data_IF_627637181909
#
_entry.id   IF_627637181909
#
_cell.length_a   1.000
_cell.length_b   1.000
_cell.length_c   1.000
_cell.angle_alpha   90.00
_cell.angle_beta   90.00
_cell.angle_gamma   90.00
#
_symmetry.space_group_name_H-M   'P 1'
#
loop_
_entity.id
_entity.type
_entity.pdbx_description
1 polymer ?
#
# COMPACT_ATOMS: atom_id res chain seq x y z
N UNK A 1 -5.18 14.53 -22.98
CA UNK A 1 -4.57 13.51 -23.08
C UNK A 1 -3.24 13.36 -22.16
N UNK A 2 -3.03 14.49 -21.57
CA UNK A 2 -2.06 13.94 -20.33
C UNK A 2 -1.59 13.05 -19.33
N UNK A 3 -2.70 12.88 -18.37
CA UNK A 3 -2.53 12.10 -17.30
C UNK A 3 -2.50 10.62 -17.67
N UNK A 4 -3.06 9.86 -18.48
CA UNK A 4 -2.99 8.94 -18.97
C UNK A 4 -1.36 8.55 -19.55
N UNK A 5 -0.76 9.31 -20.03
CA UNK A 5 0.62 9.27 -20.23
C UNK A 5 1.52 9.39 -19.77
N UNK A 6 1.19 10.29 -18.59
CA UNK A 6 1.99 10.30 -17.52
C UNK A 6 1.86 9.06 -16.26
N UNK A 7 0.74 8.42 -16.67
CA UNK A 7 0.64 6.81 -15.43
C UNK A 7 1.34 6.13 -16.47
N UNK A 8 1.71 6.37 -17.53
CA UNK A 8 2.12 4.66 -18.57
C UNK A 8 3.53 5.29 -18.29
N UNK A 9 4.28 6.21 -18.58
CA UNK A 9 5.36 6.76 -17.89
C UNK A 9 5.90 6.07 -16.75
N UNK A 10 5.25 6.81 -15.75
CA UNK A 10 5.87 5.89 -14.20
C UNK A 10 5.34 4.48 -14.22
N UNK A 11 4.01 3.68 -14.70
CA UNK A 11 4.51 2.40 -15.12
C UNK A 11 5.46 1.65 -15.47
N UNK A 12 5.97 2.45 -16.67
CA UNK A 12 7.38 2.05 -17.42
C UNK A 12 8.14 1.79 -16.30
N UNK A 13 8.58 3.23 -15.77
CA UNK A 13 9.93 3.28 -15.29
C UNK A 13 9.92 2.01 -13.76
N UNK A 14 8.78 1.34 -13.95
CA UNK A 14 8.58 0.35 -12.51
C UNK A 14 9.85 -0.75 -12.52
N UNK A 15 10.46 -1.47 -12.03
CA UNK A 15 10.86 -2.62 -12.16
C UNK A 15 9.76 -4.17 -12.93
N UNK A 16 9.89 -5.43 -12.91
CA UNK A 16 9.04 -5.95 -13.45
C UNK A 16 8.54 -6.52 -12.62
N UNK A 17 8.79 -6.82 -11.27
CA UNK A 17 7.77 -6.88 -9.81
C UNK A 17 7.41 -5.86 -9.40
N UNK A 18 7.20 -5.06 -9.49
CA UNK A 18 6.69 -3.41 -8.86
C UNK A 18 5.28 -3.61 -9.90
N UNK A 19 5.79 -3.31 -11.08
CA UNK A 19 4.48 -3.74 -12.39
C UNK A 19 3.67 -4.95 -12.31
N UNK A 20 3.80 -6.09 -11.70
CA UNK A 20 3.06 -7.31 -11.80
C UNK A 20 2.10 -6.95 -10.01
N UNK A 21 3.11 -6.89 -9.35
CA UNK A 21 2.24 -6.11 -8.33
C UNK A 21 1.27 -5.26 -8.08
N UNK A 22 1.64 -3.71 -8.98
CA UNK A 22 0.64 -3.10 -8.63
C UNK A 22 -0.83 -3.89 -9.59
N UNK A 23 -0.41 -4.31 -10.57
CA UNK A 23 -1.64 -5.42 -11.84
C UNK A 23 -2.58 -5.93 -10.48
N UNK A 24 -2.00 -6.56 -9.46
CA UNK A 24 -3.40 -7.16 -8.37
C UNK A 24 -4.04 -6.00 -7.83
N UNK A 25 -4.21 -5.02 -7.86
CA UNK A 25 -5.09 -3.81 -7.36
C UNK A 25 -5.66 -3.18 -8.59
N UNK A 26 -5.84 -3.95 -9.63
CA UNK A 26 -5.91 -3.16 -11.23
C UNK A 26 -7.54 -2.89 -11.22
N UNK A 27 -8.38 -4.03 -10.13
CA UNK A 27 -9.89 -3.63 -9.85
C UNK A 27 -10.37 -3.83 -8.55
N UNK A 28 -9.59 -3.34 -8.12
CA UNK A 28 -9.65 -2.12 -6.70
C UNK A 28 -10.35 -0.81 -7.05
N UNK A 29 -10.62 0.26 -6.37
CA UNK A 29 -10.91 1.26 -6.33
C UNK A 29 -11.11 2.24 -5.39
N UNK A 30 -10.19 3.63 -5.76
CA UNK A 30 -10.07 4.23 -4.33
C UNK A 30 -11.01 5.88 -4.82
N UNK A 31 -11.41 6.19 -3.85
CA UNK A 31 -12.32 8.04 -3.61
C UNK A 31 -10.26 8.89 -3.33
N UNK A 32 -10.33 9.94 -4.36
CA UNK A 32 -9.65 10.57 -3.74
C UNK A 32 -10.23 11.83 -2.48
N UNK A 33 -9.31 13.12 -2.59
CA UNK A 33 -9.86 13.86 -1.61
C UNK A 33 -11.11 14.65 -2.50
N UNK A 34 -10.78 14.64 -3.67
CA UNK A 34 -12.13 15.48 -4.78
C UNK A 34 -13.53 14.57 -4.45
N UNK A 35 -13.65 13.33 -4.18
CA UNK A 35 -14.54 12.27 -4.19
C UNK A 35 -14.48 11.93 -5.82
N UNK A 36 -13.55 12.22 -6.23
CA UNK A 36 -13.03 11.25 -7.57
C UNK A 36 -12.95 9.77 -8.02
N UNK A 37 -13.54 8.35 -7.87
CA UNK A 37 -13.14 7.48 -8.80
C UNK A 37 -12.26 6.88 -9.23
N UNK A 38 -10.98 6.92 -8.52
CA UNK A 38 -9.94 5.93 -9.46
C UNK A 38 -9.71 4.61 -9.35
N UNK A 39 -8.44 3.98 -10.24
CA UNK A 39 -8.27 2.44 -9.81
C UNK A 39 -7.48 2.93 -8.66
N UNK A 40 -7.22 1.94 -7.92
CA UNK A 40 -6.09 1.78 -6.98
C UNK A 40 -4.72 1.88 -7.42
N UNK A 41 -4.49 0.95 -8.42
CA UNK A 41 -3.56 0.76 -9.48
C UNK A 41 -3.13 2.15 -9.73
N UNK A 42 -3.90 2.89 -10.41
CA UNK A 42 -3.34 4.40 -10.69
C UNK A 42 -2.98 5.21 -9.77
N UNK A 43 -3.70 4.98 -8.48
CA UNK A 43 -3.38 5.80 -7.58
C UNK A 43 -2.47 5.58 -6.72
N UNK A 44 -1.32 4.57 -6.81
CA UNK A 44 -0.24 3.81 -6.22
C UNK A 44 1.04 4.84 -7.56
N UNK A 45 0.58 4.71 -8.56
CA UNK A 45 1.53 5.50 -9.60
C UNK A 45 1.41 6.55 -9.70
N UNK A 46 0.31 7.24 -8.72
CA UNK A 46 0.25 9.05 -9.38
C UNK A 46 0.47 9.39 -7.68
N UNK A 47 0.33 8.72 -6.74
CA UNK A 47 0.43 9.30 -5.33
C UNK A 47 1.78 9.74 -4.93
N UNK A 48 2.08 11.38 -4.51
CA UNK A 48 3.04 11.79 -3.99
C UNK A 48 3.39 11.14 -2.30
N UNK A 49 3.38 9.75 -2.76
CA UNK A 49 2.80 9.16 -0.67
C UNK A 49 4.07 8.29 -0.54
N UNK A 50 4.40 7.57 0.31
CA UNK A 50 5.44 6.38 0.73
C UNK A 50 3.92 5.23 0.55
N UNK A 51 3.94 4.30 -0.30
CA UNK A 51 3.46 3.80 -0.28
C UNK A 51 4.19 1.64 -0.20
N UNK A 52 3.98 0.92 0.89
CA UNK A 52 3.73 0.06 1.45
C UNK A 52 3.10 -0.97 1.31
N UNK A 53 3.48 -2.36 0.61
CA UNK A 53 2.83 -3.37 1.57
C UNK A 53 3.11 -4.02 2.57
N UNK A 54 2.75 -4.22 3.84
CA UNK A 54 3.13 -4.95 4.98
C UNK A 54 2.46 -5.99 5.53
N UNK A 55 2.96 -6.62 6.27
CA UNK A 55 2.70 -8.13 6.43
C UNK A 55 3.34 -8.38 7.79
N UNK A 56 2.75 -9.36 8.41
CA UNK A 56 3.52 -9.89 9.84
C UNK A 56 4.24 -10.72 9.74
N UNK A 57 5.34 -10.82 10.37
CA UNK A 57 6.41 -11.24 10.71
C UNK A 57 6.27 -13.00 10.94
N UNK A 58 5.35 -13.34 11.76
CA UNK A 58 5.29 -14.82 12.35
C UNK A 58 3.67 -15.23 11.81
N UNK A 59 3.70 -14.70 10.25
CA UNK A 59 2.51 -15.23 10.17
C UNK A 59 1.49 -14.72 10.08
N UNK A 60 0.83 -14.44 11.09
CA UNK A 60 -0.57 -13.38 11.65
C UNK A 60 -0.72 -12.07 12.65
N UNK A 61 -0.69 -11.21 12.52
CA UNK A 61 -0.67 -10.14 13.49
C UNK A 61 -2.38 -10.21 13.91
N UNK A 62 -1.93 -9.94 15.25
CA UNK A 62 -4.09 -9.27 15.63
C UNK A 62 -4.51 -8.30 15.04
N UNK A 63 -5.68 -8.02 15.06
CA UNK A 63 -6.73 -6.61 14.29
C UNK A 63 -6.20 -5.96 15.00
N UNK A 64 -5.90 -5.57 16.40
CA UNK A 64 -5.55 -4.63 17.20
C UNK A 64 -4.09 -4.00 16.93
N UNK A 65 -2.84 -5.30 16.76
CA UNK A 65 -1.42 -4.62 16.55
C UNK A 65 -1.37 -3.80 14.83
N UNK A 66 -2.64 -4.03 13.79
CA UNK A 66 -2.51 -3.31 12.74
C UNK A 66 -3.55 -2.27 12.82
N UNK A 67 -4.21 -2.02 13.66
CA UNK A 67 -5.21 -0.74 14.50
C UNK A 67 -4.39 0.17 15.44
N UNK A 68 -3.41 -0.44 16.22
CA UNK A 68 -2.38 0.51 16.90
C UNK A 68 -1.11 0.84 15.90
N UNK A 69 -0.32 0.36 14.85
CA UNK A 69 0.58 0.29 14.10
C UNK A 69 -0.10 1.87 13.35
N UNK A 70 -1.09 1.45 12.57
CA UNK A 70 -1.82 2.19 12.09
C UNK A 70 -1.91 3.42 12.74
N UNK A 71 -2.03 3.51 13.41
CA UNK A 71 -2.69 4.95 14.43
C UNK A 71 -1.04 5.68 15.06
N UNK A 72 -0.57 4.85 15.38
CA UNK A 72 0.83 5.16 15.64
C UNK A 72 2.25 5.88 14.29
N UNK A 73 2.12 4.64 13.01
CA UNK A 73 2.67 5.18 12.06
C UNK A 73 1.85 6.43 10.99
N UNK A 74 0.71 6.84 11.98
CA UNK A 74 -0.27 7.99 10.80
C UNK A 74 -0.69 7.42 9.59
N UNK A 75 -0.36 6.04 8.95
CA UNK A 75 -0.89 5.98 7.62
C UNK A 75 -2.20 5.78 7.75
N UNK A 76 -2.87 5.30 6.25
CA UNK A 76 -4.14 5.58 5.37
C UNK A 76 -4.06 3.53 5.36
N UNK A 77 -5.37 3.04 5.56
CA UNK A 77 -4.96 1.62 4.62
C UNK A 77 -6.09 1.83 3.18
N UNK A 78 -5.03 1.31 2.56
CA UNK A 78 -5.59 1.64 0.92
C UNK A 78 -5.77 0.34 0.15
N UNK A 79 -5.89 -1.23 0.76
CA UNK A 79 -6.04 -2.48 0.54
C UNK A 79 -5.48 -3.43 1.53
N UNK A 80 -6.29 -4.63 1.36
CA UNK A 80 -5.84 -5.49 2.65
C UNK A 80 -6.08 -6.86 1.90
N UNK A 81 -5.18 -8.20 2.02
CA UNK A 81 -5.37 -9.35 1.41
C UNK A 81 -5.75 -10.20 3.07
N UNK A 82 -6.91 -10.86 2.59
CA UNK A 82 -7.04 -11.51 3.77
C UNK A 82 -7.42 -13.30 3.22
N UNK A 83 -6.66 -14.27 4.25
CA UNK A 83 -7.54 -15.29 3.91
C UNK A 83 -8.12 -15.51 5.47
N UNK A 84 -9.91 -16.22 5.12
CA UNK A 84 -10.77 -16.13 6.09
C UNK A 84 -10.69 -15.03 6.96
N UNK A 85 -10.80 -14.98 8.52
CA UNK A 85 -10.28 -14.16 9.46
C UNK A 85 -9.20 -13.38 9.42
N UNK A 86 -8.07 -14.16 8.37
CA UNK A 86 -6.42 -13.66 9.24
C UNK A 86 -6.25 -12.51 7.62
N UNK A 87 -5.72 -11.54 8.53
CA UNK A 87 -5.00 -10.49 7.19
C UNK A 87 -3.69 -11.22 7.41
N UNK A 88 -3.28 -11.44 5.81
CA UNK A 88 -2.18 -11.84 5.16
C UNK A 88 -0.96 -10.53 5.44
N UNK A 89 -1.50 -9.59 4.43
CA UNK A 89 -1.00 -8.04 4.12
C UNK A 89 -1.89 -7.21 4.31
N UNK A 90 -1.62 -6.14 4.17
CA UNK A 90 -2.10 -4.23 4.24
C UNK A 90 -1.46 -3.61 3.52
N UNK A 91 -1.85 -3.14 2.22
CA UNK A 91 -1.53 -1.35 1.78
C UNK A 91 -1.91 -0.52 2.42
N UNK A 92 -0.50 -0.14 2.62
CA UNK A 92 -0.79 1.14 3.66
C UNK A 92 0.06 2.18 2.69
N UNK A 93 -0.69 3.81 2.78
CA UNK A 93 -0.04 4.94 2.29
C UNK A 93 0.58 5.48 3.92
N UNK A 94 1.99 6.87 4.07
CA UNK A 94 2.00 7.29 4.70
C UNK A 94 2.37 8.32 4.19
N UNK A 95 2.42 9.74 4.99
CA UNK A 95 3.27 11.01 4.63
C UNK A 95 5.15 10.95 4.97
N UNK A 96 5.31 10.46 4.99
CA UNK A 96 6.60 10.16 6.00
C UNK A 96 7.26 8.85 5.49
N UNK A 97 8.34 8.75 5.32
CA UNK A 97 9.01 7.46 4.92
C UNK A 97 9.03 6.22 6.23
N UNK A 98 8.95 5.12 6.21
CA UNK A 98 8.37 4.44 7.28
C UNK A 98 9.73 4.04 8.48
N UNK A 99 9.58 3.88 9.33
CA UNK A 99 10.35 3.94 10.80
C UNK A 99 10.27 2.25 10.83
N UNK A 100 11.84 1.60 10.68
CA UNK A 100 12.26 0.17 10.75
C UNK A 100 12.21 -0.24 11.98
N UNK A 101 12.22 0.51 12.94
CA UNK A 101 12.49 0.24 14.49
C UNK A 101 10.71 0.06 14.90
N UNK A 102 9.44 0.92 14.05
CA UNK A 102 8.43 0.78 14.27
C UNK A 102 7.40 -0.56 13.92
N UNK A 103 8.09 -0.75 12.91
CA UNK A 103 7.64 -1.98 12.22
C UNK A 103 8.07 -3.05 13.19
N UNK A 104 9.49 -2.99 13.74
CA UNK A 104 9.99 -4.03 14.59
C UNK A 104 8.76 -4.27 15.73
N UNK A 105 9.04 -3.27 16.58
CA UNK A 105 8.13 -3.12 17.41
C UNK A 105 6.75 -4.01 17.60
N UNK A 106 5.85 -3.73 16.66
CA UNK A 106 5.14 -4.73 15.82
C UNK A 106 4.52 -5.80 15.35
N UNK A 107 6.42 -6.24 15.07
CA UNK A 107 6.18 -7.63 14.43
C UNK A 107 6.02 -7.64 12.70
N UNK A 108 6.10 -6.27 12.14
CA UNK A 108 5.72 -6.65 10.87
C UNK A 108 7.46 -6.24 10.11
N UNK A 109 6.82 -6.42 8.72
CA UNK A 109 7.69 -6.21 8.00
C UNK A 109 6.99 -5.97 6.41
N UNK A 110 7.82 -5.37 5.82
CA UNK A 110 8.11 -4.33 4.10
C UNK A 110 7.75 -5.68 3.25
N UNK A 111 6.98 -5.89 2.65
CA UNK A 111 6.68 -6.70 1.49
C UNK A 111 7.45 -6.31 0.35
N UNK A 112 6.59 -4.91 0.13
CA UNK A 112 7.19 -4.63 -1.25
C UNK A 112 7.00 -2.70 -1.16
N UNK A 113 7.69 -1.79 -1.21
CA UNK A 113 7.66 -0.39 -1.48
C UNK A 113 7.45 0.20 -3.02
N UNK A 114 5.89 0.06 -3.22
CA UNK A 114 5.48 0.55 -4.41
C UNK A 114 5.81 2.24 -4.88
N UNK A 115 5.79 2.89 -3.68
CA UNK A 115 5.89 4.62 -3.82
C UNK A 115 7.25 4.65 -2.87
#
# INVERSE_FOLDING_TARGET
MGRFKEIYINYLNLDKEEREHIKTYSTEYIYDNENRKLLLSQYILIANKYIYEIKAIEGTAHLWTWSDFKDEAKGKILSYKTEGNIILSQLLEFEEELDVELLCKYGLEIVIRLN
#
